data_IF_687697125480
#
_entry.id   IF_687697125480
#
_cell.length_a   1.000
_cell.length_b   1.000
_cell.length_c   1.000
_cell.angle_alpha   90.00
_cell.angle_beta   90.00
_cell.angle_gamma   90.00
#
_symmetry.space_group_name_H-M   'P 1'
#
loop_
_entity.id
_entity.type
_entity.pdbx_description
1 polymer ?
#
# COMPACT_ATOMS: atom_id res chain seq x y z
N UNK A 1 51.57 -3.08 -15.64
CA UNK A 1 50.45 -1.73 -14.99
C UNK A 1 49.59 -1.74 -16.54
N UNK A 2 49.49 -2.04 -17.41
CA UNK A 2 47.89 -1.82 -18.50
C UNK A 2 46.90 -2.80 -18.07
N UNK A 3 47.90 -3.94 -17.95
CA UNK A 3 47.23 -5.46 -17.57
C UNK A 3 46.00 -5.17 -16.50
N UNK A 4 46.47 -4.87 -15.00
CA UNK A 4 45.79 -4.09 -13.92
C UNK A 4 44.70 -3.21 -14.30
N UNK A 5 44.57 -2.24 -15.35
CA UNK A 5 43.90 -1.34 -15.47
C UNK A 5 42.76 -2.14 -16.38
N UNK A 6 43.33 -2.75 -17.18
CA UNK A 6 42.19 -3.44 -17.98
C UNK A 6 40.96 -4.45 -17.29
N UNK A 7 41.99 -4.98 -16.63
CA UNK A 7 40.72 -6.17 -15.36
C UNK A 7 40.35 -4.90 -14.56
N UNK A 8 40.55 -3.80 -13.83
CA UNK A 8 39.40 -2.62 -13.19
C UNK A 8 38.50 -2.75 -13.96
N UNK A 9 38.79 -1.94 -15.34
CA UNK A 9 37.87 -1.53 -16.22
C UNK A 9 36.36 -2.95 -16.37
N UNK A 10 37.28 -3.84 -16.69
CA UNK A 10 36.43 -5.42 -16.75
C UNK A 10 35.40 -5.56 -16.09
N UNK A 11 35.80 -5.19 -14.48
CA UNK A 11 34.96 -5.64 -13.41
C UNK A 11 33.86 -4.42 -13.23
N UNK A 12 34.14 -3.09 -13.81
CA UNK A 12 32.94 -2.23 -13.74
C UNK A 12 31.91 -2.60 -14.61
N UNK A 13 32.15 -2.75 -16.00
CA UNK A 13 31.67 -3.58 -16.68
C UNK A 13 30.44 -4.87 -16.85
N UNK A 14 31.45 -5.49 -16.06
CA UNK A 14 30.50 -6.97 -15.90
C UNK A 14 29.64 -6.33 -14.37
N UNK A 15 29.88 -5.53 -12.95
CA UNK A 15 29.01 -4.95 -12.43
C UNK A 15 27.92 -4.23 -12.95
N UNK A 16 27.91 -3.27 -13.90
CA UNK A 16 27.05 -2.50 -14.13
C UNK A 16 26.28 -3.30 -14.84
N UNK A 17 26.65 -4.39 -16.27
CA UNK A 17 26.25 -5.18 -16.71
C UNK A 17 25.11 -6.24 -15.58
N UNK A 18 25.34 -6.90 -14.66
CA UNK A 18 24.84 -7.23 -13.46
C UNK A 18 23.96 -6.58 -12.73
N UNK A 19 23.96 -5.48 -12.78
CA UNK A 19 22.31 -4.85 -11.64
C UNK A 19 21.78 -3.87 -12.58
N UNK A 20 22.14 -3.76 -13.87
CA UNK A 20 21.52 -3.80 -14.97
C UNK A 20 20.25 -4.67 -15.33
N UNK A 21 21.25 -6.19 -15.49
CA UNK A 21 20.29 -7.48 -16.09
C UNK A 21 19.00 -8.11 -14.58
N UNK A 22 20.23 -7.48 -13.42
CA UNK A 22 18.92 -7.77 -12.19
C UNK A 22 17.73 -7.02 -12.16
N UNK A 23 17.86 -5.97 -12.84
CA UNK A 23 16.88 -4.93 -12.80
C UNK A 23 15.67 -5.33 -14.16
N UNK A 24 16.15 -5.67 -15.03
CA UNK A 24 15.63 -6.40 -15.89
C UNK A 24 14.74 -7.78 -15.82
N UNK A 25 15.67 -8.45 -15.13
CA UNK A 25 14.87 -9.97 -14.85
C UNK A 25 14.47 -9.84 -13.51
N UNK A 26 14.56 -9.12 -12.70
CA UNK A 26 14.00 -9.28 -10.96
C UNK A 26 12.74 -8.77 -11.53
N UNK A 27 12.43 -7.64 -12.69
CA UNK A 27 10.94 -6.76 -12.38
C UNK A 27 9.59 -8.25 -13.64
N UNK A 28 10.31 -9.11 -13.79
CA UNK A 28 9.43 -10.25 -14.68
C UNK A 28 8.55 -10.83 -13.33
N UNK A 29 7.17 -10.43 -13.32
CA UNK A 29 6.48 -10.87 -12.08
C UNK A 29 6.31 -12.59 -12.33
N UNK A 30 6.83 -13.17 -10.81
CA UNK A 30 6.38 -14.30 -10.46
C UNK A 30 5.72 -15.06 -10.87
N UNK A 31 6.19 -16.26 -11.93
CA UNK A 31 4.81 -17.11 -12.45
C UNK A 31 4.04 -17.47 -11.45
N UNK A 32 2.87 -16.95 -11.68
CA UNK A 32 1.80 -17.10 -10.51
C UNK A 32 1.81 -18.42 -11.54
N UNK A 33 1.51 -19.81 -10.37
CA UNK A 33 0.62 -21.21 -10.77
C UNK A 33 -0.33 -20.60 -11.28
N UNK A 34 -1.05 -21.41 -12.47
CA UNK A 34 -2.32 -21.50 -13.06
C UNK A 34 -3.03 -20.54 -12.81
N UNK A 35 -3.49 -19.26 -12.27
CA UNK A 35 -4.37 -18.73 -11.45
C UNK A 35 -5.64 -19.42 -12.18
N UNK A 36 -6.20 -20.03 -11.41
CA UNK A 36 -7.99 -20.25 -11.61
C UNK A 36 -8.63 -18.95 -11.72
N UNK A 37 -9.14 -18.62 -13.22
CA UNK A 37 -9.65 -16.92 -13.57
C UNK A 37 -11.02 -16.92 -12.55
N UNK A 38 -11.10 -16.30 -11.21
CA UNK A 38 -11.51 -16.47 -10.41
C UNK A 38 -12.91 -14.81 -10.93
N UNK A 39 -12.26 -14.51 -12.21
CA UNK A 39 -13.12 -13.71 -12.93
C UNK A 39 -13.18 -12.12 -11.87
N UNK A 40 -12.42 -11.89 -11.50
CA UNK A 40 -11.67 -10.84 -10.28
C UNK A 40 -10.74 -9.99 -10.57
N UNK A 41 -10.56 -8.84 -10.51
CA UNK A 41 -9.47 -8.04 -11.11
C UNK A 41 -8.90 -7.23 -9.69
N UNK A 42 -7.89 -7.55 -9.44
CA UNK A 42 -6.92 -7.42 -8.29
C UNK A 42 -6.49 -5.82 -8.66
N UNK A 43 -6.95 -4.76 -8.04
CA UNK A 43 -6.41 -3.34 -7.81
C UNK A 43 -5.84 -3.12 -6.06
N UNK A 44 -4.74 -2.24 -6.34
CA UNK A 44 -3.45 -2.11 -4.70
C UNK A 44 -3.80 -0.23 -4.95
N UNK A 45 -4.58 -0.17 -4.24
CA UNK A 45 -4.09 1.67 -3.74
C UNK A 45 -3.27 2.19 -3.56
N UNK A 46 -2.70 3.36 -3.49
CA UNK A 46 -1.42 3.97 -3.27
C UNK A 46 -1.34 4.31 -1.59
N UNK A 47 -0.17 3.84 -1.01
CA UNK A 47 -0.26 4.49 0.21
C UNK A 47 -0.50 5.32 0.52
N UNK A 48 -1.32 5.55 1.82
CA UNK A 48 -1.82 6.92 2.29
C UNK A 48 -1.62 6.73 3.90
N UNK A 49 -2.09 7.79 4.19
CA UNK A 49 -1.90 8.37 6.28
C UNK A 49 -3.26 9.06 6.30
N UNK A 50 -3.59 8.18 7.42
CA UNK A 50 -4.78 8.33 7.70
C UNK A 50 -4.90 8.97 9.54
N UNK A 51 -5.00 10.40 9.55
CA UNK A 51 -4.63 11.05 11.05
C UNK A 51 -5.61 10.15 12.04
N UNK A 52 -5.42 9.90 13.45
CA UNK A 52 -6.07 9.13 14.40
C UNK A 52 -6.45 10.31 15.34
N UNK A 53 -7.80 10.19 15.39
CA UNK A 53 -8.21 11.53 16.69
C UNK A 53 -8.83 10.87 17.57
N UNK A 54 -8.04 11.37 19.07
CA UNK A 54 -8.64 10.68 20.20
C UNK A 54 -9.12 11.92 21.48
N UNK A 55 -10.01 12.34 21.61
CA UNK A 55 -10.12 13.10 22.29
C UNK A 55 -10.17 14.54 21.83
N UNK A 56 -10.51 14.72 20.59
CA UNK A 56 -10.30 15.76 20.26
C UNK A 56 -9.11 16.31 19.40
N UNK A 57 -8.10 15.52 19.67
CA UNK A 57 -6.32 15.53 19.45
C UNK A 57 -6.09 14.59 18.62
N UNK A 58 -5.26 15.10 17.23
CA UNK A 58 -4.32 13.89 16.48
C UNK A 58 -3.46 13.52 18.09
N UNK A 59 -3.91 11.92 17.74
CA UNK A 59 -2.68 11.05 18.49
C UNK A 59 -2.09 10.21 17.56
N UNK A 60 -1.95 10.19 16.11
CA UNK A 60 -1.24 9.64 15.42
C UNK A 60 -1.21 9.37 14.13
N UNK A 61 -0.52 8.43 13.36
CA UNK A 61 -1.15 8.45 11.91
C UNK A 61 -0.99 7.48 11.94
N UNK A 62 -2.50 6.70 10.63
CA UNK A 62 -2.28 5.19 10.33
C UNK A 62 -1.55 5.55 9.05
N UNK A 63 -0.32 4.77 8.68
CA UNK A 63 0.63 4.70 7.31
C UNK A 63 0.12 3.21 6.77
N UNK A 64 -1.28 3.09 5.31
CA UNK A 64 -1.70 2.02 5.29
C UNK A 64 -1.45 1.70 3.19
N UNK A 65 -1.90 1.01 2.85
CA UNK A 65 -1.66 0.58 1.75
C UNK A 65 -3.17 -0.58 1.74
N UNK A 66 -4.32 -0.34 0.78
CA UNK A 66 -5.35 -1.41 0.77
C UNK A 66 -4.96 -2.26 -0.67
N UNK A 67 -5.09 -3.35 -0.66
CA UNK A 67 -5.60 -4.23 -1.93
C UNK A 67 -7.19 -4.39 -2.20
N UNK A 68 -7.80 -4.73 -2.72
CA UNK A 68 -9.07 -4.82 -3.51
C UNK A 68 -9.43 -5.77 -4.34
N UNK A 69 -10.01 -6.63 -4.43
CA UNK A 69 -10.55 -7.39 -5.64
C UNK A 69 -11.75 -7.29 -5.76
N UNK A 70 -12.08 -6.58 -7.78
CA UNK A 70 -13.43 -6.22 -8.54
C UNK A 70 -13.59 -7.42 -8.90
N UNK A 71 -15.05 -7.13 -9.31
CA UNK A 71 -15.34 -7.86 -10.27
C UNK A 71 -15.12 -7.42 -11.91
N UNK A 72 -14.27 -8.46 -12.42
CA UNK A 72 -13.93 -7.93 -13.91
C UNK A 72 -15.10 -7.63 -15.08
N UNK A 73 -16.17 -8.19 -14.63
CA UNK A 73 -16.92 -8.54 -16.02
C UNK A 73 -17.93 -7.17 -15.58
N UNK A 74 -18.34 -6.77 -14.47
CA UNK A 74 -19.12 -5.43 -13.49
C UNK A 74 -18.07 -3.99 -14.29
N UNK A 75 -16.72 -4.48 -14.11
CA UNK A 75 -16.11 -3.66 -14.10
C UNK A 75 -15.88 -2.68 -15.80
N UNK A 76 -15.68 -4.02 -16.70
CA UNK A 76 -15.58 -3.94 -17.69
C UNK A 76 -17.30 -3.46 -18.48
N UNK A 77 -18.07 -3.52 -17.85
CA UNK A 77 -19.37 -3.62 -18.37
C UNK A 77 -19.96 -1.58 -17.99
N UNK A 78 -19.65 -1.16 -17.27
CA UNK A 78 -19.70 -0.01 -16.29
C UNK A 78 -18.93 1.05 -15.89
N UNK A 79 -17.39 0.59 -16.82
CA UNK A 79 -17.07 1.40 -16.78
C UNK A 79 -16.11 2.65 -15.84
N UNK A 80 -16.96 2.35 -14.18
CA UNK A 80 -16.81 2.92 -13.32
C UNK A 80 -15.05 2.81 -12.68
N UNK A 81 -14.85 3.52 -12.24
CA UNK A 81 -13.46 3.66 -11.48
C UNK A 81 -13.51 3.03 -10.02
N UNK A 82 -13.36 2.20 -9.41
CA UNK A 82 -13.84 2.28 -7.60
C UNK A 82 -12.61 2.53 -7.04
N UNK A 83 -11.49 2.89 -7.35
CA UNK A 83 -10.47 3.37 -6.66
C UNK A 83 -10.82 4.53 -5.70
N UNK A 84 -11.37 5.92 -6.58
CA UNK A 84 -12.13 6.96 -5.47
C UNK A 84 -12.42 7.00 -4.40
N UNK A 85 -13.53 5.73 -4.61
CA UNK A 85 -14.53 5.29 -3.83
C UNK A 85 -14.11 4.32 -2.60
N UNK A 86 -12.72 3.71 -3.32
CA UNK A 86 -12.44 2.57 -1.92
C UNK A 86 -11.13 3.73 -1.03
N UNK A 87 -10.88 4.80 -1.82
CA UNK A 87 -10.31 5.51 -0.87
C UNK A 87 -10.92 6.54 -0.10
N UNK A 88 -12.16 7.37 -0.30
CA UNK A 88 -13.03 7.99 0.61
C UNK A 88 -13.34 6.89 1.91
N UNK A 89 -13.86 5.59 1.57
CA UNK A 89 -14.47 5.07 2.31
C UNK A 89 -13.55 4.23 3.65
N UNK A 90 -12.19 4.14 3.09
CA UNK A 90 -10.80 3.88 3.61
C UNK A 90 -10.32 4.80 4.81
N UNK A 91 -10.53 5.98 4.33
CA UNK A 91 -10.06 7.43 4.94
C UNK A 91 -11.19 7.40 5.92
N UNK A 92 -12.47 7.82 5.82
CA UNK A 92 -13.89 7.55 6.68
C UNK A 92 -13.93 6.81 7.74
N UNK A 93 -14.00 5.62 7.28
CA UNK A 93 -13.80 4.41 8.00
C UNK A 93 -12.83 4.40 9.38
N UNK A 94 -11.54 4.50 8.81
CA UNK A 94 -10.64 5.07 9.79
C UNK A 94 -10.28 6.39 10.80
N UNK A 95 -11.07 7.23 9.73
CA UNK A 95 -11.00 8.53 10.73
C UNK A 95 -12.42 8.20 12.05
N UNK A 96 -13.39 7.79 11.63
CA UNK A 96 -14.51 7.52 12.58
C UNK A 96 -14.22 6.24 13.39
N UNK A 97 -13.30 5.26 13.36
CA UNK A 97 -13.28 4.11 14.22
C UNK A 97 -12.65 4.81 15.36
N UNK A 98 -13.07 5.78 16.16
CA UNK A 98 -12.61 6.15 17.62
C UNK A 98 -12.31 4.63 18.69
N UNK A 99 -13.16 3.71 18.22
CA UNK A 99 -13.00 2.32 19.23
C UNK A 99 -11.63 1.32 18.87
N UNK A 100 -11.17 1.39 17.75
CA UNK A 100 -10.23 0.70 17.30
C UNK A 100 -8.89 1.22 18.08
N UNK A 101 -7.88 0.49 19.05
CA UNK A 101 -6.79 1.06 19.41
C UNK A 101 -5.78 0.56 17.82
N UNK A 102 -5.40 1.03 17.44
CA UNK A 102 -4.43 1.24 16.27
C UNK A 102 -3.10 1.03 16.98
N UNK A 103 -2.73 1.29 18.25
CA UNK A 103 -1.31 0.76 19.00
C UNK A 103 -1.01 -0.80 19.11
N UNK A 104 -2.35 -1.11 19.75
CA UNK A 104 -2.71 -2.71 19.70
C UNK A 104 -4.26 -3.55 19.21
N UNK A 105 -3.36 -4.02 17.70
CA UNK A 105 -4.45 -4.13 16.75
C UNK A 105 -4.66 -5.64 16.88
N UNK A 106 -6.24 -5.59 16.93
CA UNK A 106 -6.84 -7.32 17.10
C UNK A 106 -6.85 -8.11 15.66
N UNK A 107 -6.69 -9.15 15.85
CA UNK A 107 -6.91 -10.14 14.10
C UNK A 107 -8.43 -9.04 14.09
N UNK A 108 -9.19 -9.57 14.56
CA UNK A 108 -10.65 -9.27 14.61
C UNK A 108 -11.02 -7.47 14.41
N UNK A 109 -10.66 -6.99 14.66
CA UNK A 109 -10.08 -5.35 14.22
C UNK A 109 -10.00 -5.56 12.57
N UNK A 110 -9.03 -6.53 12.21
CA UNK A 110 -8.49 -5.91 10.69
C UNK A 110 -9.48 -6.13 10.28
N UNK A 111 -10.30 -7.63 9.88
CA UNK A 111 -11.47 -8.08 9.30
C UNK A 111 -12.74 -6.87 9.49
N UNK A 112 -12.86 -6.33 10.64
CA UNK A 112 -13.78 -5.45 10.59
C UNK A 112 -14.21 -4.20 9.54
N UNK A 113 -12.65 -3.96 9.92
CA UNK A 113 -12.33 -2.17 9.37
C UNK A 113 -12.27 -3.05 7.64
N UNK A 114 -11.95 -3.57 6.96
CA UNK A 114 -11.42 -4.21 5.69
C UNK A 114 -13.11 -4.30 5.34
N UNK A 115 -14.01 -5.44 6.34
CA UNK A 115 -15.13 -5.44 5.42
C UNK A 115 -16.24 -3.81 5.97
N UNK A 116 -15.98 -3.22 6.95
CA UNK A 116 -16.61 -1.95 6.56
C UNK A 116 -16.03 -1.31 5.59
N UNK A 117 -15.30 -1.35 5.22
CA UNK A 117 -14.68 -0.42 3.87
C UNK A 117 -15.60 -1.31 2.89
N UNK A 118 -15.25 -2.29 2.40
CA UNK A 118 -16.13 -2.55 1.43
C UNK A 118 -17.29 -2.70 1.39
N UNK A 119 -18.53 -2.67 1.96
CA UNK A 119 -19.88 -2.15 2.91
C UNK A 119 -20.29 -0.97 2.13
N UNK A 120 -19.02 -0.30 2.87
CA UNK A 120 -19.39 1.86 2.27
C UNK A 120 -18.84 2.14 1.13
N UNK A 121 -17.86 1.27 0.34
CA UNK A 121 -17.69 1.43 -1.30
C UNK A 121 -18.46 0.96 -1.62
N UNK A 122 -19.20 0.04 -1.46
CA UNK A 122 -20.19 -0.46 -2.81
C UNK A 122 -21.45 0.13 -2.35
N UNK A 123 -22.08 0.58 -1.49
CA UNK A 123 -23.16 1.50 -1.07
C UNK A 123 -22.86 2.60 -1.78
N UNK A 124 -21.80 3.26 -1.57
CA UNK A 124 -21.02 4.42 -2.96
C UNK A 124 -21.20 4.07 -3.89
N UNK A 125 -20.82 3.08 -4.79
CA UNK A 125 -20.82 2.72 -5.63
C UNK A 125 -22.21 2.43 -6.41
N UNK A 126 -23.44 2.31 -5.38
CA UNK A 126 -24.47 1.67 -5.89
C UNK A 126 -25.03 0.52 -6.31
N UNK A 127 -23.70 -0.39 -5.98
CA UNK A 127 -23.74 -1.52 -6.82
C UNK A 127 -22.63 -2.52 -6.10
N UNK A 128 -22.50 -3.84 -6.14
CA UNK A 128 -21.75 -4.67 -5.24
C UNK A 128 -20.64 -5.03 -6.64
N UNK A 129 -19.58 -4.54 -6.22
CA UNK A 129 -18.62 -4.60 -7.62
C UNK A 129 -17.42 -4.64 -6.57
N UNK A 130 -17.18 -4.26 -5.31
CA UNK A 130 -16.27 -4.93 -4.58
C UNK A 130 -16.38 -5.96 -3.78
N UNK A 131 -15.44 -7.26 -4.09
CA UNK A 131 -15.63 -8.49 -3.64
C UNK A 131 -15.46 -8.60 -2.18
N UNK A 132 -13.37 -7.91 -1.89
CA UNK A 132 -12.99 -7.99 -0.95
C UNK A 132 -12.12 -6.87 -0.84
N UNK A 133 -11.53 -6.41 0.37
CA UNK A 133 -10.86 -5.72 0.41
C UNK A 133 -9.72 -5.79 1.60
N UNK A 134 -8.84 -5.44 1.52
CA UNK A 134 -7.48 -6.19 2.43
C UNK A 134 -6.33 -5.33 2.68
N UNK A 135 -5.69 -5.51 3.79
CA UNK A 135 -4.49 -4.72 4.06
C UNK A 135 -3.09 -5.02 3.51
N UNK A 136 -2.52 -4.28 2.46
CA UNK A 136 -1.66 -5.26 1.92
C UNK A 136 -0.42 -4.22 2.80
N UNK A 137 -0.48 -3.15 3.47
CA UNK A 137 0.46 -2.77 4.17
C UNK A 137 -0.26 -1.67 5.52
N UNK A 138 0.06 -1.73 6.87
CA UNK A 138 -0.25 -1.00 8.18
C UNK A 138 0.63 -0.47 8.97
N UNK A 139 1.00 0.24 9.48
CA UNK A 139 1.78 0.94 10.11
C UNK A 139 1.14 2.35 10.68
N UNK A 140 1.20 2.21 12.61
CA UNK A 140 0.99 3.41 13.21
C UNK A 140 2.25 3.97 13.67
N UNK A 141 2.13 5.40 13.78
CA UNK A 141 3.29 6.25 13.93
C UNK A 141 2.70 7.12 14.73
N UNK A 142 2.99 7.15 16.33
CA UNK A 142 2.87 8.49 17.05
C UNK A 142 2.88 10.11 16.65
N UNK A 143 2.25 10.60 17.25
CA UNK A 143 2.01 12.25 16.67
C UNK A 143 4.18 12.98 17.44
N UNK A 144 4.33 12.57 18.27
CA UNK A 144 5.50 12.44 18.96
C UNK A 144 6.52 12.44 18.24
N UNK A 145 6.60 11.18 17.94
CA UNK A 145 7.86 10.46 16.77
C UNK A 145 7.59 11.28 15.70
N UNK A 146 6.95 11.79 15.34
CA UNK A 146 6.95 12.54 13.62
C UNK A 146 7.83 13.55 13.91
N UNK A 147 7.70 14.34 15.11
CA UNK A 147 8.46 15.33 15.26
C UNK A 147 9.78 15.35 15.74
N UNK A 148 10.14 14.24 16.43
CA UNK A 148 11.50 14.45 16.59
C UNK A 148 12.07 14.15 15.44
N UNK A 149 11.85 13.36 14.29
CA UNK A 149 12.78 13.17 13.31
C UNK A 149 12.59 13.98 12.13
N UNK A 150 11.64 15.30 11.99
CA UNK A 150 11.55 16.59 11.40
C UNK A 150 13.26 17.56 12.47
N UNK A 151 12.83 17.34 13.41
CA UNK A 151 14.18 17.98 14.41
C UNK A 151 15.42 17.98 13.91
N UNK A 152 15.58 16.61 13.94
CA UNK A 152 17.28 15.81 13.43
C UNK A 152 17.70 16.11 11.99
N UNK A 153 17.03 16.69 10.84
CA UNK A 153 17.68 17.09 10.01
C UNK A 153 19.06 17.74 10.09
N UNK A 154 20.17 16.86 10.61
CA UNK A 154 21.33 17.61 10.53
C UNK A 154 21.55 17.79 9.22
N UNK A 155 22.01 18.72 8.66
CA UNK A 155 22.41 18.91 7.27
C UNK A 155 24.34 18.07 7.24
N UNK A 156 24.23 17.04 6.25
CA UNK A 156 25.05 15.92 6.13
C UNK A 156 26.27 17.08 5.98
N UNK A 157 27.60 17.22 6.95
CA UNK A 157 29.02 17.30 7.11
C UNK A 157 29.49 17.05 5.85
N UNK A 158 29.75 17.70 4.89
CA UNK A 158 30.85 17.25 4.47
C UNK A 158 32.08 17.96 4.72
#
# INVERSE_FOLDING_TARGET
MLKLVAVGVWVILVTAGATFASGYLGSAPSPSAPQEDLGVEQMTAELTSVPVMRGGEVAGYVILQLSFSADRALLAQKKVEPMPYIKDSAFRVIFTSADVDFRHLKPGDLDRLTDTIAREANRRLGMELVRQVLFQQLNYVKKEDIRTNWSNGEPAQH
#
